data_IF_194186869142
#
_entry.id   IF_194186869142
#
_cell.length_a   1.000
_cell.length_b   1.000
_cell.length_c   1.000
_cell.angle_alpha   90.00
_cell.angle_beta   90.00
_cell.angle_gamma   90.00
#
_symmetry.space_group_name_H-M   'P 1'
#
loop_
_entity.id
_entity.type
_entity.pdbx_description
1 polymer ?
#
# COMPACT_ATOMS: atom_id res chain seq x y z
N UNK A 1 -6.05 21.19 -10.63
CA UNK A 1 -7.05 20.16 -11.20
C UNK A 1 -7.33 18.86 -10.53
N UNK A 2 -5.85 18.29 -10.02
CA UNK A 2 -6.15 16.92 -9.71
C UNK A 2 -7.01 17.05 -8.16
N UNK A 3 -6.60 17.56 -6.92
CA UNK A 3 -6.85 18.23 -5.98
C UNK A 3 -8.24 18.24 -6.07
N UNK A 4 -8.70 19.20 -6.92
CA UNK A 4 -10.40 18.69 -7.11
C UNK A 4 -10.89 17.74 -7.49
N UNK A 5 -10.40 16.64 -7.95
CA UNK A 5 -11.09 15.28 -8.73
C UNK A 5 -10.53 14.43 -7.07
N UNK A 6 -9.83 14.48 -6.71
CA UNK A 6 -9.51 13.27 -5.57
C UNK A 6 -10.13 14.34 -4.44
N UNK A 7 -10.58 15.59 -3.92
CA UNK A 7 -11.76 15.76 -3.23
C UNK A 7 -13.11 15.15 -3.15
N UNK A 8 -13.63 15.13 -4.43
CA UNK A 8 -14.72 14.97 -4.93
C UNK A 8 -14.90 13.41 -5.13
N UNK A 9 -13.70 12.52 -4.77
CA UNK A 9 -14.02 11.20 -4.96
C UNK A 9 -14.13 10.43 -3.30
N UNK A 10 -13.34 11.31 -2.49
CA UNK A 10 -13.46 11.59 -0.92
C UNK A 10 -15.34 12.24 -0.29
N UNK A 11 -15.67 12.91 -1.10
CA UNK A 11 -17.44 13.41 -0.91
C UNK A 11 -18.25 12.86 -1.56
N UNK A 12 -17.45 11.49 -2.34
CA UNK A 12 -18.58 10.41 -2.68
C UNK A 12 -18.34 9.22 -2.19
N UNK A 13 -17.72 9.45 -0.94
CA UNK A 13 -16.79 8.16 -0.07
C UNK A 13 -16.40 6.90 -1.12
N UNK A 14 -15.58 7.48 -2.06
CA UNK A 14 -14.42 6.54 -2.41
C UNK A 14 -12.93 7.06 -2.06
N UNK A 15 -12.02 6.55 -2.14
CA UNK A 15 -11.00 6.38 -2.26
C UNK A 15 -9.78 6.00 -3.00
N UNK A 16 -8.59 6.06 -3.78
CA UNK A 16 -7.97 5.05 -4.10
C UNK A 16 -7.27 4.26 -3.09
N UNK A 17 -7.14 3.17 -3.38
CA UNK A 17 -6.70 2.45 -2.37
C UNK A 17 -5.44 1.99 -2.54
N UNK A 18 -3.92 2.27 -1.79
CA UNK A 18 -2.63 1.85 -2.11
C UNK A 18 -2.07 0.99 -1.37
N UNK A 19 -1.26 0.20 -1.97
CA UNK A 19 -0.58 -1.19 -1.68
C UNK A 19 0.93 -0.37 -1.67
N UNK A 20 1.55 -0.83 -0.82
CA UNK A 20 2.96 -0.09 -0.59
C UNK A 20 3.72 -1.72 -0.49
N UNK A 21 4.60 -1.79 -1.24
CA UNK A 21 5.94 -3.07 -0.77
C UNK A 21 7.39 -2.46 -0.71
N UNK A 22 7.63 -2.52 1.27
CA UNK A 22 8.36 -1.83 1.29
C UNK A 22 8.13 -0.68 2.27
N UNK A 23 8.40 -0.37 3.32
CA UNK A 23 7.93 0.79 4.74
C UNK A 23 9.37 1.16 4.64
N UNK A 24 10.41 1.09 3.54
CA UNK A 24 12.05 1.86 4.22
C UNK A 24 11.83 3.43 4.18
N UNK A 25 13.11 4.55 4.15
CA UNK A 25 12.32 5.89 3.81
C UNK A 25 11.73 5.90 3.10
N UNK A 26 11.81 5.64 1.84
CA UNK A 26 10.75 6.07 0.48
C UNK A 26 9.56 5.44 1.15
N UNK A 27 9.43 4.49 1.38
CA UNK A 27 7.93 3.85 1.78
C UNK A 27 7.44 4.38 2.90
N UNK A 28 7.98 4.45 4.00
CA UNK A 28 7.52 5.71 4.68
C UNK A 28 7.05 6.58 4.74
N UNK A 29 8.10 7.51 3.60
CA UNK A 29 7.35 9.54 3.49
C UNK A 29 6.29 9.01 1.98
N UNK A 30 6.24 8.03 1.36
CA UNK A 30 4.91 7.97 0.56
C UNK A 30 3.83 7.58 1.25
N UNK A 31 3.93 7.02 2.41
CA UNK A 31 2.38 6.49 3.23
C UNK A 31 2.22 7.76 3.76
N UNK A 32 2.79 8.51 4.57
CA UNK A 32 2.64 9.86 5.25
C UNK A 32 2.45 10.92 4.43
N UNK A 33 2.84 10.76 3.02
CA UNK A 33 2.29 12.24 2.27
C UNK A 33 0.68 11.87 1.92
N UNK A 34 0.71 10.57 1.51
CA UNK A 34 -0.78 9.96 0.95
C UNK A 34 -1.82 10.24 2.05
N UNK A 35 -1.35 9.97 3.79
CA UNK A 35 -2.63 10.15 4.48
C UNK A 35 -2.70 11.89 4.73
N UNK A 36 -1.61 13.04 3.73
CA UNK A 36 -2.63 14.04 4.05
C UNK A 36 -3.27 14.37 2.62
N UNK A 37 -3.52 13.47 2.25
CA UNK A 37 -4.34 13.40 0.70
C UNK A 37 -5.63 13.13 1.12
N UNK A 38 -6.87 14.02 0.43
CA UNK A 38 -7.75 13.45 0.07
C UNK A 38 -8.00 12.80 -0.86
N UNK A 39 -9.12 11.37 -0.63
CA UNK A 39 -9.53 10.56 -1.97
C UNK A 39 -8.17 9.74 -2.03
N UNK A 40 -7.33 9.78 -1.21
CA UNK A 40 -6.39 8.59 -1.25
C UNK A 40 -6.19 7.67 -0.17
N UNK A 41 -5.82 6.56 0.19
CA UNK A 41 -5.40 5.75 1.18
C UNK A 41 -4.39 4.40 1.20
N UNK A 42 -3.21 4.66 2.17
CA UNK A 42 -2.65 3.11 2.42
C UNK A 42 -3.25 2.64 2.85
N UNK A 43 -3.46 1.11 2.25
CA UNK A 43 -4.97 0.24 2.81
C UNK A 43 -4.05 -1.04 3.37
N UNK A 44 -2.87 -1.26 2.68
CA UNK A 44 -1.72 -2.49 2.94
C UNK A 44 0.00 -1.93 2.70
N UNK A 45 0.25 -2.25 4.03
CA UNK A 45 1.78 -2.28 3.80
C UNK A 45 2.41 -3.58 4.05
N UNK A 46 3.60 -4.08 3.25
CA UNK A 46 4.06 -5.26 3.67
C UNK A 46 5.66 -4.46 3.78
N UNK A 47 6.38 -5.42 4.42
CA UNK A 47 7.81 -5.32 5.12
C UNK A 47 8.22 -6.34 5.81
N UNK A 48 9.46 -7.14 5.38
CA UNK A 48 9.88 -8.21 6.29
C UNK A 48 10.11 -7.61 7.54
N UNK A 49 10.39 -6.69 7.78
CA UNK A 49 10.07 -5.61 9.25
C UNK A 49 8.93 -5.11 10.00
N UNK A 50 8.19 -5.78 10.20
CA UNK A 50 6.71 -5.09 10.98
C UNK A 50 7.01 -4.06 11.43
N UNK A 51 7.74 -3.89 12.31
CA UNK A 51 7.56 -3.01 12.71
C UNK A 51 7.64 -1.47 12.08
N UNK A 52 8.26 -1.59 10.78
CA UNK A 52 8.73 -0.15 10.33
C UNK A 52 7.14 -0.02 9.17
N UNK A 53 6.78 -0.96 9.33
CA UNK A 53 4.96 -0.55 8.26
C UNK A 53 4.51 -0.28 9.57
N UNK A 54 4.39 -0.55 10.71
CA UNK A 54 3.62 -0.32 11.66
C UNK A 54 3.72 0.89 12.29
N UNK A 55 4.78 1.83 12.48
CA UNK A 55 5.17 2.71 12.81
C UNK A 55 5.28 3.90 11.39
N UNK A 56 5.24 3.58 10.46
CA UNK A 56 4.91 4.33 9.10
C UNK A 56 3.21 4.66 9.33
N UNK A 57 2.47 3.63 9.61
CA UNK A 57 1.05 3.80 10.06
C UNK A 57 0.46 5.08 11.40
N UNK A 58 1.58 4.26 12.01
CA UNK A 58 1.50 5.14 13.33
C UNK A 58 1.48 6.89 13.35
N UNK A 59 3.07 7.19 12.72
CA UNK A 59 3.43 8.39 11.58
C UNK A 59 2.14 9.04 11.18
N UNK A 60 1.45 8.08 10.46
CA UNK A 60 0.16 8.70 9.43
C UNK A 60 -1.04 8.70 10.21
N UNK A 61 -1.04 8.53 11.80
CA UNK A 61 -2.18 9.05 12.34
C UNK A 61 -3.04 7.64 12.72
N UNK A 62 -2.69 6.14 12.08
CA UNK A 62 -3.98 5.24 12.20
C UNK A 62 -3.61 4.79 13.21
N UNK A 63 -4.58 4.18 14.17
CA UNK A 63 -4.93 3.62 15.62
C UNK A 63 -3.95 2.32 15.14
N UNK A 64 -3.70 1.73 16.33
CA UNK A 64 -3.25 0.05 16.63
C UNK A 64 -4.40 -0.85 16.13
N UNK A 65 -5.28 -0.17 17.05
CA UNK A 65 -6.75 -1.27 17.16
C UNK A 65 -7.36 -1.20 15.19
N UNK A 66 -7.17 -0.33 14.59
CA UNK A 66 -7.45 -0.34 13.06
C UNK A 66 -6.25 -0.93 12.09
N UNK A 67 -5.91 -1.68 12.60
CA UNK A 67 -4.38 -2.71 11.96
C UNK A 67 -4.48 -4.08 12.20
N UNK A 68 -4.58 -4.55 10.82
CA UNK A 68 -4.19 -6.16 10.94
C UNK A 68 -3.03 -6.77 10.57
N UNK A 69 -1.97 -7.65 10.94
CA UNK A 69 -1.06 -8.19 10.72
C UNK A 69 -1.26 -9.69 10.54
N UNK A 70 -1.26 -9.59 9.26
CA UNK A 70 -1.36 -10.94 8.82
C UNK A 70 -0.58 -11.24 6.85
N UNK A 71 -0.40 -12.33 7.19
CA UNK A 71 0.73 -13.07 5.56
C UNK A 71 -0.57 -13.86 4.61
N UNK A 72 -2.05 -13.86 5.32
CA UNK A 72 -3.07 -14.27 4.91
C UNK A 72 -3.75 -13.50 3.63
N UNK A 73 -3.95 -14.21 2.22
CA UNK A 73 -4.68 -13.11 1.83
C UNK A 73 -6.10 -12.94 1.82
N UNK A 74 -6.81 -14.05 1.93
CA UNK A 74 -8.24 -14.14 2.50
C UNK A 74 -8.38 -13.15 3.71
N UNK A 75 -7.90 -12.82 4.54
CA UNK A 75 -7.58 -12.42 5.78
C UNK A 75 -7.43 -11.14 5.65
N UNK A 76 -6.25 -10.65 4.53
CA UNK A 76 -5.89 -8.85 4.44
C UNK A 76 -7.24 -8.78 3.78
N UNK A 77 -7.54 -9.80 2.40
CA UNK A 77 -8.78 -9.17 1.90
C UNK A 77 -10.06 -8.56 2.63
N UNK A 78 -10.21 -9.43 3.50
CA UNK A 78 -11.84 -8.95 3.98
C UNK A 78 -11.30 -8.11 5.37
N UNK A 79 -10.01 -7.62 5.27
CA UNK A 79 -9.96 -6.69 6.53
C UNK A 79 -9.78 -5.39 6.15
N UNK A 80 -9.08 -5.28 4.62
CA UNK A 80 -9.62 -3.83 4.07
C UNK A 80 -10.87 -3.71 3.47
N UNK A 81 -11.42 -4.83 3.08
CA UNK A 81 -12.66 -5.04 2.98
C UNK A 81 -13.81 -4.10 3.85
N UNK A 82 -13.13 -4.00 5.43
CA UNK A 82 -13.98 -3.39 6.38
C UNK A 82 -13.04 -2.33 6.58
N UNK A 83 -12.38 -1.53 6.08
CA UNK A 83 -11.67 -0.33 6.23
C UNK A 83 -10.61 -0.63 7.55
N UNK A 84 -10.11 -1.74 7.51
CA UNK A 84 -9.15 -1.71 8.18
C UNK A 84 -7.53 -2.11 7.58
N UNK A 85 -6.62 -1.51 7.69
CA UNK A 85 -5.51 -1.49 7.38
C UNK A 85 -4.61 -2.76 7.72
N UNK A 86 -4.25 -3.14 6.58
CA UNK A 86 -2.85 -4.46 6.80
C UNK A 86 -1.56 -4.23 6.39
N UNK A 87 -0.99 -5.19 7.98
CA UNK A 87 0.74 -5.45 7.37
C UNK A 87 0.75 -6.89 7.48
N UNK A 88 1.83 -6.92 6.65
CA UNK A 88 2.05 -8.00 6.05
C UNK A 88 3.79 -8.47 6.30
N UNK A 89 4.19 -9.81 6.02
CA UNK A 89 5.80 -9.60 5.93
C UNK A 89 5.63 -10.04 4.18
N UNK A 90 4.86 -10.40 3.70
CA UNK A 90 4.85 -10.68 2.47
C UNK A 90 4.46 -10.27 1.37
N UNK A 91 4.77 -9.16 1.28
CA UNK A 91 4.96 -8.59 -0.26
C UNK A 91 3.64 -8.96 -1.64
N UNK A 92 3.89 -10.41 -1.81
CA UNK A 92 3.54 -10.80 -2.95
C UNK A 92 1.85 -11.04 -2.73
N UNK A 93 1.39 -10.73 -1.22
CA UNK A 93 -0.51 -10.64 -1.62
C UNK A 93 -1.00 -8.92 -1.53
N UNK A 94 -0.23 -8.11 -1.74
CA UNK A 94 -0.68 -7.10 -2.00
C UNK A 94 -1.16 -7.16 -3.64
N UNK A 95 -0.36 -7.40 -4.38
CA UNK A 95 -1.74 -7.30 -5.42
C UNK A 95 -2.82 -8.11 -5.42
N UNK A 96 -2.87 -9.30 -4.76
CA UNK A 96 -3.98 -10.21 -4.77
C UNK A 96 -5.36 -9.16 -3.55
N UNK A 97 -4.98 -8.17 -3.11
CA UNK A 97 -5.74 -7.55 -2.36
C UNK A 97 -6.37 -6.69 -3.13
N UNK A 98 -7.62 -6.08 -3.02
CA UNK A 98 -8.25 -4.57 -2.89
C UNK A 98 -7.79 -3.77 -3.30
N UNK A 99 -6.52 -3.00 -3.33
CA UNK A 99 -5.66 -2.04 -3.82
C UNK A 99 -6.26 -2.25 -5.44
N UNK A 100 -6.26 -0.65 -5.79
CA UNK A 100 -6.32 0.07 -7.13
C UNK A 100 -4.54 0.39 -7.33
N UNK A 101 -3.97 0.36 -7.00
CA UNK A 101 -2.42 0.41 -7.12
C UNK A 101 -1.36 -0.06 -6.19
N UNK A 102 -0.19 -0.68 -6.85
CA UNK A 102 0.67 -1.03 -6.23
C UNK A 102 1.98 -0.76 -5.78
N UNK A 103 2.65 0.16 -4.90
CA UNK A 103 3.99 0.43 -5.20
C UNK A 103 4.93 0.06 -4.58
N UNK A 104 6.02 -0.40 -5.40
CA UNK A 104 7.11 -0.88 -5.21
C UNK A 104 8.04 0.13 -4.34
N UNK A 105 8.40 0.03 -3.31
CA UNK A 105 9.48 0.84 -2.57
C UNK A 105 10.59 -0.06 -2.26
N UNK A 106 11.22 -1.13 -2.53
CA UNK A 106 11.72 -2.30 -1.41
C UNK A 106 13.25 -1.69 -2.26
N UNK A 107 13.55 -1.01 -2.97
CA UNK A 107 14.85 -0.34 -3.49
C UNK A 107 15.44 -2.06 -3.86
N UNK A 108 14.68 -2.98 -4.42
CA UNK A 108 15.73 -4.48 -4.30
C UNK A 108 14.82 -5.15 -5.76
N UNK A 109 15.71 -5.15 -6.70
CA UNK A 109 15.41 -4.98 -8.57
C UNK A 109 14.42 -6.29 -8.86
N UNK A 110 15.14 -7.51 -7.61
CA UNK A 110 14.02 -8.64 -7.98
C UNK A 110 12.84 -8.32 -7.13
N UNK A 111 12.82 -8.17 -5.96
CA UNK A 111 11.49 -7.94 -5.49
C UNK A 111 10.43 -7.01 -6.62
N UNK A 112 10.85 -5.57 -6.42
CA UNK A 112 10.32 -4.72 -7.41
C UNK A 112 9.78 -5.48 -8.78
N UNK A 113 10.52 -6.55 -9.20
CA UNK A 113 10.01 -6.85 -10.94
C UNK A 113 8.80 -7.95 -10.23
N UNK A 114 9.20 -8.98 -9.53
CA UNK A 114 8.04 -9.78 -8.88
C UNK A 114 6.84 -9.15 -8.58
N UNK A 115 6.80 -8.16 -7.84
CA UNK A 115 5.79 -7.40 -7.42
C UNK A 115 5.13 -7.36 -8.42
N UNK A 116 5.86 -5.95 -9.59
CA UNK A 116 5.36 -5.28 -10.69
C UNK A 116 4.44 -6.60 -11.73
N UNK A 117 5.15 -7.57 -11.83
CA UNK A 117 4.40 -8.86 -12.67
C UNK A 117 2.95 -9.13 -11.81
N UNK A 118 3.16 -9.79 -10.65
CA UNK A 118 2.13 -10.50 -10.17
C UNK A 118 1.33 -8.98 -10.22
N UNK A 119 1.38 -7.59 -9.78
CA UNK A 119 0.66 -6.76 -10.18
C UNK A 119 -0.37 -6.31 -11.31
N UNK A 120 0.71 -6.58 -12.53
CA UNK A 120 -0.13 -6.56 -13.65
C UNK A 120 -1.02 -8.04 -14.07
N UNK A 121 -0.43 -8.79 -13.95
CA UNK A 121 -1.38 -10.42 -13.61
C UNK A 121 -2.86 -10.24 -12.66
N UNK A 122 -2.95 -9.24 -11.67
CA UNK A 122 -4.21 -8.77 -10.93
C UNK A 122 -4.68 -7.93 -11.42
N UNK A 123 -4.09 -7.38 -12.32
CA UNK A 123 -4.84 -6.00 -13.31
C UNK A 123 -4.87 -4.80 -12.21
N UNK A 124 -3.77 -4.46 -11.36
CA UNK A 124 -3.35 -3.68 -10.80
C UNK A 124 -2.83 -2.56 -11.76
N UNK A 125 -2.54 -1.14 -11.52
CA UNK A 125 -1.81 -0.40 -11.31
C UNK A 125 -0.55 -0.61 -11.03
N UNK A 126 0.52 -0.56 -11.01
CA UNK A 126 1.81 -0.45 -10.50
C UNK A 126 3.13 1.11 -10.86
N UNK A 127 3.57 1.08 -9.53
CA UNK A 127 4.20 2.42 -9.22
C UNK A 127 5.97 1.68 -8.97
N UNK A 128 6.54 2.07 -9.32
CA UNK A 128 8.38 1.31 -8.94
C UNK A 128 8.76 2.83 -8.83
N UNK A 129 9.30 2.29 -7.49
CA UNK A 129 10.38 3.14 -6.95
C UNK A 129 12.14 2.79 -7.00
N UNK A 130 12.14 1.75 -7.20
CA UNK A 130 13.04 0.94 -7.26
C UNK A 130 13.60 1.33 -8.55
N UNK A 131 14.47 1.91 -9.39
CA UNK A 131 14.82 2.27 -10.78
C UNK A 131 15.77 1.26 -11.26
N UNK A 132 16.22 0.75 -10.56
CA UNK A 132 17.04 -0.46 -11.19
C UNK A 132 16.06 -1.85 -11.34
N UNK A 133 14.63 -1.87 -10.89
CA UNK A 133 13.57 -2.82 -11.40
C UNK A 133 13.34 -3.01 -12.88
N UNK A 134 13.82 -1.84 -13.35
CA UNK A 134 13.09 -1.03 -14.51
C UNK A 134 13.88 -1.15 -16.02
N UNK A 135 15.24 -1.24 -15.25
CA UNK A 135 16.62 -1.78 -16.13
C UNK A 135 16.55 -3.22 -17.11
#
# INVERSE_FOLDING_TARGET
>A
MINYRLKKLEKEGKRIKVGVVGAGRMGTGLVCQIAQMQGMRTVAIADTTLDRALEAYKISGIKEKDIIITDDVKTAIDSIAREKMVVTKNGQIIPECPVDAVVDATGIPEIGARTAFNSIMNKKHVVTLTVEAVL
#
